data_IF_964482135855
#
_entry.id   IF_964482135855
#
_cell.length_a   1.000
_cell.length_b   1.000
_cell.length_c   1.000
_cell.angle_alpha   90.00
_cell.angle_beta   90.00
_cell.angle_gamma   90.00
#
_symmetry.space_group_name_H-M   'P 1'
#
loop_
_entity.id
_entity.type
_entity.pdbx_description
1 polymer ?
#
# COMPACT_ATOMS: atom_id res chain seq x y z
N UNK A 1 -3.36 -26.45 -13.41
CA UNK A 1 -4.20 -25.90 -13.18
C UNK A 1 -4.06 -24.28 -13.04
N UNK A 2 -5.67 -24.16 -13.52
CA UNK A 2 -5.42 -22.50 -14.42
C UNK A 2 -5.47 -21.47 -13.05
N UNK A 3 -5.86 -21.64 -12.08
CA UNK A 3 -6.30 -20.62 -10.87
C UNK A 3 -5.61 -21.28 -9.47
N UNK A 4 -5.54 -20.68 -8.76
CA UNK A 4 -5.28 -20.91 -7.27
C UNK A 4 -6.52 -20.77 -6.13
N UNK A 5 -6.87 -21.37 -5.63
CA UNK A 5 -7.99 -20.94 -4.74
C UNK A 5 -7.02 -20.25 -3.20
N UNK A 6 -8.47 -19.24 -2.79
CA UNK A 6 -7.78 -18.63 -1.65
C UNK A 6 -8.76 -18.89 -0.77
N UNK A 7 -8.28 -18.83 0.99
CA UNK A 7 -9.17 -19.37 1.91
C UNK A 7 -10.15 -17.63 1.85
N UNK A 8 -11.35 -18.17 2.71
CA UNK A 8 -12.43 -17.33 2.53
C UNK A 8 -12.05 -16.08 3.43
N UNK A 9 -11.47 -16.24 4.28
CA UNK A 9 -10.98 -15.52 5.18
C UNK A 9 -10.29 -14.46 4.59
N UNK A 10 -8.90 -14.40 3.49
CA UNK A 10 -8.68 -13.67 2.42
C UNK A 10 -9.16 -12.86 2.05
N UNK A 11 -10.21 -13.65 1.12
CA UNK A 11 -11.31 -12.49 0.25
C UNK A 11 -11.65 -11.82 0.75
N UNK A 12 -12.49 -12.01 2.12
CA UNK A 12 -13.40 -11.03 2.87
C UNK A 12 -12.38 -9.52 3.56
N UNK A 13 -10.80 -10.35 3.64
CA UNK A 13 -9.90 -9.14 3.87
C UNK A 13 -9.83 -8.48 2.69
N UNK A 14 -9.50 -8.33 1.74
CA UNK A 14 -9.21 -8.10 0.54
C UNK A 14 -10.53 -7.13 0.48
N UNK A 15 -11.46 -7.87 0.36
CA UNK A 15 -12.61 -6.69 0.49
C UNK A 15 -12.93 -5.55 1.22
N UNK A 16 -12.63 -6.03 2.24
CA UNK A 16 -12.39 -4.65 3.56
C UNK A 16 -11.37 -3.99 3.24
N UNK A 17 -10.40 -4.10 2.74
CA UNK A 17 -9.11 -3.27 2.20
C UNK A 17 -9.49 -2.46 0.70
N UNK A 18 -10.35 -3.20 -0.14
CA UNK A 18 -10.24 -2.83 -1.78
C UNK A 18 -11.58 -1.83 -1.22
N UNK A 19 -12.63 -1.84 -0.57
CA UNK A 19 -13.77 -1.24 -0.20
C UNK A 19 -13.23 0.38 0.54
N UNK A 20 -11.93 0.40 1.12
CA UNK A 20 -11.40 1.38 1.66
C UNK A 20 -10.36 2.41 0.89
N UNK A 21 -10.63 1.87 -0.54
CA UNK A 21 -8.90 2.69 -1.00
C UNK A 21 -10.06 3.65 -1.53
N UNK A 22 -8.83 5.15 -1.40
CA UNK A 22 -8.25 6.48 -1.65
C UNK A 22 -7.86 6.51 -2.79
N UNK A 23 -7.85 7.55 -3.38
CA UNK A 23 -6.98 8.32 -4.47
C UNK A 23 -6.36 9.76 -3.86
N UNK A 24 -5.56 10.31 -4.24
CA UNK A 24 -4.89 11.59 -3.63
C UNK A 24 -4.34 12.02 -5.43
N UNK A 25 -4.08 13.12 -5.37
CA UNK A 25 -3.16 14.02 -6.64
C UNK A 25 -3.48 13.17 -7.77
N UNK A 26 -4.83 14.22 -7.95
CA UNK A 26 -5.67 13.73 -8.77
C UNK A 26 -5.68 12.24 -9.65
N UNK A 27 -5.69 11.10 -8.69
CA UNK A 27 -5.48 9.89 -9.02
C UNK A 27 -4.39 9.28 -9.34
N UNK A 28 -3.25 9.98 -9.26
CA UNK A 28 -1.91 9.73 -9.49
C UNK A 28 -1.30 8.83 -8.46
N UNK A 29 -2.21 8.78 -7.19
CA UNK A 29 -1.91 7.46 -6.06
C UNK A 29 -2.99 6.82 -5.88
N UNK A 30 -3.17 6.14 -5.65
CA UNK A 30 -4.16 4.82 -4.99
C UNK A 30 -3.46 4.43 -3.69
N UNK A 31 -4.02 4.21 -2.34
CA UNK A 31 -3.97 3.46 -1.05
C UNK A 31 -5.15 3.31 -0.31
N UNK A 32 -4.76 2.25 0.13
CA UNK A 32 -5.38 1.47 1.15
C UNK A 32 -5.17 1.68 2.81
N UNK A 33 -5.81 0.97 3.46
CA UNK A 33 -5.13 0.54 5.23
C UNK A 33 -5.97 -0.87 5.87
N UNK A 34 -4.60 -1.63 5.99
CA UNK A 34 -4.93 -2.80 6.61
C UNK A 34 -4.89 -2.19 8.16
N UNK A 35 -6.43 -2.66 8.91
CA UNK A 35 -5.87 -2.36 10.17
C UNK A 35 -6.16 -4.15 10.92
N UNK A 36 -5.90 -3.98 12.39
CA UNK A 36 -5.46 -5.51 12.89
C UNK A 36 -7.44 -5.44 13.01
N UNK A 37 -8.32 -4.75 12.79
CA UNK A 37 -9.44 -4.68 13.23
C UNK A 37 -10.15 -5.52 12.07
N UNK A 38 -9.18 -5.55 10.82
CA UNK A 38 -10.12 -5.78 9.25
C UNK A 38 -9.28 -7.46 9.99
N UNK A 39 -8.60 -8.08 9.96
CA UNK A 39 -8.03 -9.27 10.66
C UNK A 39 -9.67 -9.83 11.78
N UNK A 40 -9.13 -9.29 12.42
CA UNK A 40 -10.51 -9.76 13.39
C UNK A 40 -11.88 -9.93 13.63
N UNK A 41 -11.86 -8.89 12.22
CA UNK A 41 -13.96 -8.95 12.05
C UNK A 41 -13.60 -10.69 10.66
N UNK A 42 -12.53 -10.40 9.49
CA UNK A 42 -12.93 -11.45 8.73
C UNK A 42 -12.30 -12.97 9.15
N UNK A 43 -11.63 -12.98 10.29
CA UNK A 43 -10.54 -14.37 10.76
C UNK A 43 -9.52 -14.68 9.91
N UNK A 44 -8.84 -13.28 9.41
CA UNK A 44 -7.83 -13.67 8.73
C UNK A 44 -6.37 -13.46 9.46
N UNK A 45 -5.42 -13.54 9.15
CA UNK A 45 -4.07 -13.53 9.90
C UNK A 45 -3.16 -12.67 8.95
N UNK A 46 -2.25 -12.15 9.56
CA UNK A 46 -1.14 -11.43 8.83
C UNK A 46 -0.94 -11.81 7.82
N UNK A 47 -0.70 -13.04 7.56
CA UNK A 47 -0.05 -13.46 6.02
C UNK A 47 -1.38 -13.23 4.85
N UNK A 48 -2.13 -13.68 5.09
CA UNK A 48 -3.11 -12.99 4.01
C UNK A 48 -3.42 -12.12 3.61
N UNK A 49 -2.79 -10.83 4.15
CA UNK A 49 -2.30 -9.43 3.41
C UNK A 49 -1.87 -9.80 1.95
N UNK A 50 -1.04 -10.47 1.77
CA UNK A 50 0.05 -10.57 1.09
C UNK A 50 -0.74 -10.45 -0.57
N UNK A 51 -0.33 -9.97 -1.39
CA UNK A 51 -1.09 -9.52 -2.87
C UNK A 51 -2.19 -8.12 -2.89
N UNK A 52 -2.16 -7.89 -1.57
CA UNK A 52 -3.45 -6.68 -1.49
C UNK A 52 -2.60 -5.25 -2.46
N UNK A 53 -1.41 -5.15 -2.52
CA UNK A 53 -0.81 -4.10 -2.86
C UNK A 53 -0.79 -4.46 -4.07
N UNK A 54 -0.59 -5.66 -5.06
CA UNK A 54 -0.75 -5.73 -6.21
C UNK A 54 -1.84 -5.66 -7.00
N UNK A 55 -2.69 -5.82 -6.21
CA UNK A 55 -4.07 -5.14 -7.04
C UNK A 55 -4.76 -4.21 -7.02
N UNK A 56 -3.98 -2.67 -5.98
CA UNK A 56 -4.14 -1.72 -6.01
C UNK A 56 -3.28 -1.18 -7.02
N UNK A 57 -2.01 -1.58 -7.78
CA UNK A 57 -0.82 -1.55 -8.67
C UNK A 57 -1.99 -1.71 -10.28
N UNK A 58 -3.00 -2.10 -9.87
CA UNK A 58 -3.55 -2.52 -10.92
C UNK A 58 -4.67 -1.38 -11.83
N UNK A 59 -4.21 -0.23 -11.11
CA UNK A 59 -4.40 1.09 -11.13
C UNK A 59 -4.15 1.16 -12.37
N UNK A 60 -5.25 1.88 -13.24
CA UNK A 60 -4.62 2.34 -14.57
C UNK A 60 -4.86 3.83 -14.50
N UNK A 61 -4.65 4.81 -13.07
CA UNK A 61 -4.00 5.46 -13.46
C UNK A 61 -2.81 6.48 -12.60
N UNK A 62 -3.16 5.56 -11.63
CA UNK A 62 -2.03 5.67 -10.35
C UNK A 62 -0.85 5.43 -10.82
N UNK A 63 0.34 6.55 -10.24
CA UNK A 63 2.03 6.18 -10.78
C UNK A 63 2.22 5.46 -9.67
N UNK A 64 1.71 5.76 -8.11
CA UNK A 64 1.86 4.93 -7.12
C UNK A 64 0.99 4.59 -6.28
N UNK A 65 0.93 3.52 -5.74
CA UNK A 65 0.16 2.36 -4.76
C UNK A 65 0.89 1.78 -3.72
N UNK A 66 0.21 2.64 -2.65
CA UNK A 66 0.37 2.25 -1.15
C UNK A 66 -0.60 1.56 0.05
N UNK A 67 -0.01 0.54 0.25
CA UNK A 67 -1.08 -0.30 1.90
C UNK A 67 -0.33 -0.03 3.05
N UNK A 68 -1.30 0.59 3.69
CA UNK A 68 -0.52 0.46 5.16
C UNK A 68 -1.51 -0.55 6.26
N UNK A 69 0.11 -1.01 6.99
CA UNK A 69 -0.55 -2.05 7.41
C UNK A 69 -0.67 -2.03 9.07
N UNK A 70 -1.15 -1.91 9.83
CA UNK A 70 -1.04 -1.64 11.03
C UNK A 70 0.17 -3.04 11.52
N UNK A 71 1.02 -3.02 12.59
CA UNK A 71 2.15 -4.04 12.66
C UNK A 71 2.47 -3.45 14.36
N UNK A 72 2.20 -4.06 15.23
CA UNK A 72 2.04 -3.72 16.52
C UNK A 72 1.46 -2.41 16.62
N UNK A 73 2.76 -1.62 17.80
CA UNK A 73 2.70 0.11 17.44
C UNK A 73 3.51 1.07 16.13
N UNK A 74 3.41 0.03 15.09
CA UNK A 74 3.94 1.06 14.21
C UNK A 74 3.24 0.64 13.02
N UNK A 75 3.64 1.11 11.12
CA UNK A 75 2.96 0.81 10.19
C UNK A 75 3.99 -0.03 9.69
N UNK A 76 3.50 -0.82 8.94
CA UNK A 76 4.47 -1.64 7.30
C UNK A 76 3.89 -0.79 6.32
N UNK A 77 4.47 0.03 5.09
CA UNK A 77 4.04 0.25 4.23
C UNK A 77 4.61 -0.62 2.99
N UNK A 78 3.84 -1.21 2.22
CA UNK A 78 3.93 -1.50 0.75
C UNK A 78 3.60 -0.48 -0.45
N UNK A 79 4.76 -0.08 -1.29
CA UNK A 79 4.68 0.75 -2.37
C UNK A 79 4.72 -0.12 -3.39
N UNK A 80 4.49 0.12 -4.52
CA UNK A 80 4.72 -0.59 -5.97
C UNK A 80 4.67 1.09 -7.40
N UNK A 81 5.20 0.93 -7.93
CA UNK A 81 5.29 2.06 -8.91
C UNK A 81 5.04 1.66 -10.13
N UNK A 82 5.07 2.31 -11.51
CA UNK A 82 5.13 2.31 -12.79
C UNK A 82 6.11 2.02 -13.54
N UNK A 83 6.40 1.26 -14.52
CA UNK A 83 7.83 1.69 -15.48
C UNK A 83 8.28 2.81 -16.12
N UNK A 84 8.96 3.34 -15.37
CA UNK A 84 9.51 4.47 -16.21
C UNK A 84 8.86 5.87 -15.47
N UNK A 85 8.68 5.42 -14.66
CA UNK A 85 7.75 6.34 -13.39
C UNK A 85 8.39 6.41 -12.00
N UNK A 86 7.67 7.13 -11.33
CA UNK A 86 8.43 7.30 -9.73
C UNK A 86 9.67 5.87 -9.67
N UNK A 87 10.27 6.04 -8.88
CA UNK A 87 11.11 4.77 -7.96
C UNK A 87 10.55 4.69 -6.58
N UNK A 88 10.00 3.80 -6.55
CA UNK A 88 9.90 3.74 -5.06
C UNK A 88 10.54 3.47 -4.18
N UNK A 89 11.77 3.12 -4.43
CA UNK A 89 12.64 3.16 -2.89
C UNK A 89 12.84 4.22 -2.54
N UNK A 90 12.94 5.64 -3.66
CA UNK A 90 13.26 6.90 -2.93
C UNK A 90 12.30 7.42 -1.92
N UNK A 91 10.70 6.87 -2.43
CA UNK A 91 10.02 7.04 -1.32
C UNK A 91 9.60 6.65 -0.16
N UNK A 92 10.14 5.01 -0.25
CA UNK A 92 10.40 4.30 1.38
C UNK A 92 11.59 4.87 1.78
N UNK A 93 13.01 4.78 1.32
CA UNK A 93 14.75 5.17 1.66
C UNK A 93 14.20 6.51 2.58
N UNK A 94 13.40 7.56 2.30
CA UNK A 94 12.89 8.93 3.62
C UNK A 94 12.21 8.11 4.47
N UNK A 95 11.73 6.94 4.70
CA UNK A 95 11.29 6.62 5.88
C UNK A 95 12.00 4.86 6.73
N UNK A 96 13.42 5.36 6.27
CA UNK A 96 14.11 4.31 6.38
C UNK A 96 14.13 2.78 5.88
N UNK A 97 13.22 2.60 5.12
CA UNK A 97 13.08 1.11 4.18
C UNK A 97 13.95 1.39 3.06
N UNK A 98 13.31 0.25 1.49
CA UNK A 98 14.34 -0.48 0.63
C UNK A 98 13.41 -1.22 -0.16
N UNK A 99 14.18 -1.83 -1.21
CA UNK A 99 13.74 -2.83 -2.11
C UNK A 99 13.92 -2.73 -3.81
N UNK A 100 13.33 -2.53 -4.41
CA UNK A 100 13.56 -2.62 -5.73
C UNK A 100 12.75 -0.89 -6.62
N UNK A 101 13.32 -0.56 -7.25
CA UNK A 101 12.81 0.63 -8.12
C UNK A 101 11.25 0.59 -8.23
N UNK A 102 10.73 -0.76 -8.29
CA UNK A 102 9.16 -0.75 -8.97
C UNK A 102 8.27 -1.17 -7.47
N UNK A 103 8.66 -1.99 -6.71
CA UNK A 103 8.19 -2.30 -5.75
C UNK A 103 9.29 -2.79 -4.22
N UNK A 104 8.74 -1.53 -3.35
CA UNK A 104 9.81 -1.60 -2.00
C UNK A 104 8.90 -1.30 -0.92
N UNK A 105 9.18 -1.38 0.40
CA UNK A 105 8.52 -1.27 1.58
C UNK A 105 9.62 -0.55 2.53
N UNK A 106 8.54 -0.33 4.06
CA UNK A 106 9.39 0.53 5.29
C UNK A 106 8.59 0.11 6.26
N UNK A 107 9.25 0.02 7.69
CA UNK A 107 8.47 -0.19 8.58
C UNK A 107 8.93 1.19 9.58
N UNK A 108 7.32 1.83 9.45
CA UNK A 108 7.69 3.56 10.42
C UNK A 108 7.34 3.16 12.09
N UNK A 109 8.11 3.66 12.55
CA UNK A 109 7.80 3.78 14.34
C UNK A 109 6.03 5.19 14.99
N UNK A 110 5.38 4.76 13.85
CA UNK A 110 4.33 5.74 13.95
C UNK A 110 2.85 4.96 13.57
N UNK A 111 1.91 5.29 14.30
CA UNK A 111 0.51 4.78 14.27
C UNK A 111 0.37 5.37 13.06
N UNK A 112 -0.71 4.01 12.81
CA UNK A 112 -1.56 4.06 11.22
C UNK A 112 -1.64 5.27 10.46
N UNK A 113 -2.60 6.24 11.20
CA UNK A 113 -3.15 7.57 10.78
C UNK A 113 -1.96 8.70 10.43
N UNK A 114 -0.66 8.64 11.34
CA UNK A 114 0.54 9.32 11.63
C UNK A 114 1.34 9.26 10.11
N UNK A 115 1.54 7.65 10.19
CA UNK A 115 2.07 7.20 9.20
C UNK A 115 1.34 7.33 7.68
N UNK A 116 0.35 7.26 7.83
CA UNK A 116 -0.80 7.52 6.31
C UNK A 116 -0.29 9.33 6.44
N UNK A 117 -0.45 10.20 6.73
CA UNK A 117 -0.14 11.42 6.82
C UNK A 117 1.26 11.63 6.46
N UNK A 118 2.40 11.04 7.00
CA UNK A 118 3.69 11.51 6.51
C UNK A 118 4.03 10.80 4.56
N UNK A 119 3.61 9.47 5.12
CA UNK A 119 3.77 9.13 3.65
C UNK A 119 2.82 9.87 2.26
N UNK A 120 1.53 10.38 2.56
CA UNK A 120 1.39 10.44 1.55
C UNK A 120 2.14 11.86 1.10
N UNK A 121 2.38 12.83 1.97
CA UNK A 121 2.65 13.98 1.80
C UNK A 121 3.94 13.85 0.86
N UNK A 122 4.38 12.78 1.13
CA UNK A 122 6.09 13.05 0.69
C UNK A 122 5.65 12.29 -0.68
N UNK A 123 4.82 11.27 -1.08
CA UNK A 123 4.65 10.82 -2.38
C UNK A 123 3.90 11.98 -3.02
N UNK A 124 3.13 12.45 -2.49
CA UNK A 124 2.24 14.09 -3.75
C UNK A 124 3.42 14.60 -3.88
N UNK A 125 4.29 15.04 -2.87
CA UNK A 125 5.54 15.92 -3.80
C UNK A 125 6.15 15.50 -4.62
N UNK A 126 6.82 14.10 -4.67
CA UNK A 126 7.01 13.52 -5.46
C UNK A 126 6.02 13.15 -6.77
N UNK A 127 5.09 13.27 -7.41
CA UNK A 127 4.35 13.10 -8.20
C UNK A 127 3.97 14.27 -8.82
N UNK A 128 4.29 15.56 -8.02
CA UNK A 128 3.88 16.74 -8.08
C UNK A 128 5.25 17.51 -9.10
N UNK A 129 6.43 16.69 -8.79
CA UNK A 129 7.45 16.93 -9.21
C UNK A 129 7.92 16.69 -10.74
N UNK A 130 6.69 15.51 -11.41
CA UNK A 130 7.04 14.66 -12.04
C UNK A 130 6.08 15.22 -13.08
N UNK A 131 6.24 15.55 -14.54
CA UNK A 131 5.47 15.94 -15.66
C UNK A 131 4.69 14.44 -15.55
N UNK A 132 3.35 15.02 -16.10
CA UNK A 132 2.36 13.77 -15.91
C UNK A 132 2.05 12.99 -17.69
#
# INVERSE_FOLDING_TARGET
RLYRSKPDAQLKLFGRVLDRLETSADGRIIHSTLLDSDLAATGAIAPHSEGIIDLLAQSEEAEIAIVFKEAGDGTRISVRTKPGGVDATVLTGRFGGGGHARASGATLALPVAEARRAVLAEAERMVAAVAR
#
